data_IF_789830653418
#
_entry.id   IF_789830653418
#
_cell.length_a   1.000
_cell.length_b   1.000
_cell.length_c   1.000
_cell.angle_alpha   90.00
_cell.angle_beta   90.00
_cell.angle_gamma   90.00
#
_symmetry.space_group_name_H-M   'P 1'
#
loop_
_entity.id
_entity.type
_entity.pdbx_description
1 polymer ?
#
# COMPACT_ATOMS: atom_id res chain seq x y z
N UNK A 1 16.10 9.05 -8.46
CA UNK A 1 16.87 10.33 -8.86
C UNK A 1 16.30 11.19 -10.10
N UNK A 2 14.73 11.32 -10.33
CA UNK A 2 14.19 11.67 -11.36
C UNK A 2 14.76 12.04 -12.45
N UNK A 3 15.82 11.24 -13.02
CA UNK A 3 16.65 11.25 -13.96
C UNK A 3 15.79 10.21 -15.60
N UNK A 4 15.06 9.64 -14.81
CA UNK A 4 13.83 8.48 -15.97
C UNK A 4 12.56 9.03 -15.65
N UNK A 5 12.28 8.27 -17.00
CA UNK A 5 10.73 8.55 -17.09
C UNK A 5 10.51 7.14 -16.45
N UNK A 6 8.68 7.33 -16.39
CA UNK A 6 8.19 6.15 -15.60
C UNK A 6 7.99 5.18 -17.10
N UNK A 7 7.66 5.37 -18.19
CA UNK A 7 7.66 4.84 -19.87
C UNK A 7 9.13 3.96 -19.60
N UNK A 8 10.55 4.50 -19.11
CA UNK A 8 11.20 3.86 -19.32
C UNK A 8 11.81 2.57 -18.04
N UNK A 9 11.38 2.83 -17.33
CA UNK A 9 11.17 1.69 -15.90
C UNK A 9 10.24 0.52 -15.25
N UNK A 10 9.23 0.74 -16.41
CA UNK A 10 8.26 -0.24 -16.67
C UNK A 10 8.56 -1.40 -17.37
N UNK A 11 8.45 -2.17 -16.38
CA UNK A 11 9.07 -4.12 -17.03
C UNK A 11 7.24 -4.78 -17.11
N UNK A 12 7.74 -5.62 -18.50
CA UNK A 12 6.97 -6.54 -18.89
C UNK A 12 6.81 -7.77 -18.24
N UNK A 13 5.75 -7.85 -17.21
CA UNK A 13 5.94 -9.48 -16.69
C UNK A 13 5.38 -10.92 -17.55
N UNK A 14 5.47 -11.82 -17.22
CA UNK A 14 4.89 -13.03 -17.70
C UNK A 14 3.78 -13.42 -17.92
N UNK A 15 2.70 -12.81 -16.84
CA UNK A 15 1.33 -12.49 -16.67
C UNK A 15 0.65 -11.40 -17.39
N UNK A 16 -0.44 -12.08 -18.44
CA UNK A 16 -0.71 -10.68 -19.39
C UNK A 16 -1.48 -9.90 -18.61
N UNK A 17 -1.38 -8.67 -18.99
CA UNK A 17 -2.11 -7.30 -18.62
C UNK A 17 -1.00 -7.06 -17.46
N UNK A 18 -0.07 -7.61 -16.72
CA UNK A 18 0.78 -6.79 -15.81
C UNK A 18 1.97 -6.35 -16.39
N UNK A 19 1.98 -5.43 -15.90
CA UNK A 19 3.35 -4.55 -15.76
C UNK A 19 4.07 -4.37 -14.49
N UNK A 20 5.18 -4.18 -14.08
CA UNK A 20 5.94 -4.03 -12.72
C UNK A 20 7.01 -2.53 -13.12
N UNK A 21 6.92 -1.71 -12.05
CA UNK A 21 8.20 -0.89 -11.70
C UNK A 21 8.40 -1.68 -10.62
N UNK A 22 9.51 -1.72 -10.45
CA UNK A 22 10.15 -2.88 -9.29
C UNK A 22 11.05 -1.26 -8.64
N UNK A 23 11.06 -1.66 -7.56
CA UNK A 23 12.60 -1.27 -6.54
C UNK A 23 13.58 -1.84 -5.58
N UNK A 24 14.16 -0.81 -5.11
CA UNK A 24 14.96 -1.31 -4.29
C UNK A 24 16.11 -0.80 -3.28
N UNK A 25 17.37 -1.47 -2.04
CA UNK A 25 16.87 -0.34 -1.05
C UNK A 25 17.54 0.94 -1.30
N UNK A 26 18.10 1.24 -2.39
CA UNK A 26 18.77 2.77 -2.72
C UNK A 26 17.25 3.77 -2.38
N UNK A 27 15.99 3.12 -2.78
CA UNK A 27 15.01 4.45 -2.83
C UNK A 27 14.81 4.60 -1.63
N UNK A 28 15.42 3.96 -0.66
CA UNK A 28 15.34 4.57 1.02
C UNK A 28 16.27 5.83 0.90
N UNK A 29 17.25 5.94 0.22
CA UNK A 29 18.14 7.16 0.14
C UNK A 29 17.34 8.25 -0.62
N UNK A 30 15.77 8.09 -0.45
CA UNK A 30 15.15 9.28 -1.44
C UNK A 30 14.95 10.14 -0.53
N UNK A 31 14.35 9.79 0.89
CA UNK A 31 14.26 10.42 2.16
C UNK A 31 15.05 11.57 2.30
N UNK A 32 16.34 10.82 2.62
CA UNK A 32 17.93 12.22 2.60
C UNK A 32 17.86 13.30 1.21
N UNK A 33 18.17 12.25 0.34
CA UNK A 33 18.01 13.28 -1.30
C UNK A 33 17.02 14.46 -0.99
N UNK A 34 16.14 14.36 -0.62
CA UNK A 34 15.11 15.17 -0.91
C UNK A 34 14.41 15.51 0.12
N UNK A 35 15.17 15.60 1.22
CA UNK A 35 15.19 16.28 2.76
C UNK A 35 14.60 18.13 2.58
N UNK A 36 15.60 18.39 1.75
CA UNK A 36 15.94 19.84 1.40
C UNK A 36 14.30 20.32 0.53
N UNK A 37 13.47 19.86 -0.06
CA UNK A 37 12.52 19.49 -1.14
C UNK A 37 11.26 19.76 -0.13
N UNK A 38 10.34 20.78 0.37
CA UNK A 38 8.89 21.24 0.50
C UNK A 38 7.99 20.21 -0.44
N UNK A 39 8.42 19.68 -1.50
CA UNK A 39 7.32 19.43 -2.10
C UNK A 39 7.21 18.10 -2.35
N UNK A 40 8.50 17.63 -1.69
CA UNK A 40 8.94 15.66 -1.65
C UNK A 40 7.73 14.49 -1.48
N UNK A 41 6.88 15.43 -0.89
CA UNK A 41 5.75 14.13 -1.09
C UNK A 41 5.01 13.95 -2.30
N UNK A 42 5.36 15.11 -3.45
CA UNK A 42 4.55 15.16 -4.38
C UNK A 42 5.13 14.19 -5.62
N UNK A 43 6.09 14.21 -5.04
CA UNK A 43 7.53 13.83 -6.23
C UNK A 43 6.99 12.67 -6.69
N UNK A 44 6.49 11.34 -6.48
CA UNK A 44 5.89 10.13 -6.94
C UNK A 44 4.49 10.63 -7.28
N UNK A 45 3.45 11.29 -7.25
CA UNK A 45 2.06 11.75 -7.82
C UNK A 45 2.36 12.58 -9.14
N UNK A 46 3.04 13.52 -8.95
CA UNK A 46 3.69 13.75 -10.21
C UNK A 46 4.25 13.01 -11.36
N UNK A 47 5.39 12.14 -11.07
CA UNK A 47 5.09 11.38 -11.83
C UNK A 47 4.49 9.97 -12.68
N UNK A 48 3.90 9.67 -11.90
CA UNK A 48 3.22 8.60 -12.05
C UNK A 48 1.66 9.66 -13.18
N UNK A 49 1.43 10.60 -12.41
CA UNK A 49 -0.10 11.81 -12.95
C UNK A 49 0.53 11.84 -14.71
N UNK A 50 2.05 12.58 -14.67
CA UNK A 50 2.32 12.91 -15.73
C UNK A 50 2.54 11.66 -16.85
N UNK A 51 2.90 10.39 -16.74
CA UNK A 51 2.41 8.91 -17.57
C UNK A 51 1.13 8.61 -17.71
N UNK A 52 0.28 8.77 -16.59
CA UNK A 52 -0.83 8.19 -16.85
C UNK A 52 -1.67 9.39 -18.24
N UNK A 53 -1.54 10.14 -17.62
CA UNK A 53 -2.07 11.69 -18.85
C UNK A 53 -1.75 11.17 -20.34
N UNK A 54 -0.23 10.72 -20.32
CA UNK A 54 0.06 9.97 -21.89
C UNK A 54 -0.80 9.28 -22.58
N UNK A 55 -1.45 9.78 -23.56
CA UNK A 55 -2.52 9.22 -24.38
C UNK A 55 -2.34 6.98 -24.55
N UNK A 56 -0.74 7.22 -24.83
CA UNK A 56 -0.44 5.77 -24.84
C UNK A 56 -0.69 4.99 -23.30
N UNK A 57 -1.17 5.55 -22.21
CA UNK A 57 -0.65 4.87 -21.43
C UNK A 57 -2.23 3.98 -20.76
N UNK A 58 -2.23 3.03 -20.60
CA UNK A 58 -3.94 2.10 -20.99
C UNK A 58 -3.70 0.83 -19.26
N UNK A 59 -3.53 1.85 -18.66
CA UNK A 59 -4.21 1.17 -17.39
C UNK A 59 -4.87 1.36 -16.52
N UNK A 60 -6.06 0.02 -16.20
CA UNK A 60 -6.95 0.33 -15.53
C UNK A 60 -6.86 0.77 -13.99
N UNK A 61 -5.48 -0.09 -13.41
CA UNK A 61 -5.34 0.17 -12.29
C UNK A 61 -3.82 0.13 -12.13
N UNK A 62 -3.56 1.09 -10.89
CA UNK A 62 -2.31 0.90 -10.36
C UNK A 62 -2.06 0.57 -9.03
N UNK A 63 -1.44 -0.32 -8.70
CA UNK A 63 -0.77 -0.99 -7.46
C UNK A 63 0.09 -0.90 -6.75
N UNK A 64 0.28 -0.27 -5.42
CA UNK A 64 1.26 0.35 -4.62
C UNK A 64 1.33 -0.48 -3.89
N UNK A 65 2.23 -1.27 -3.71
CA UNK A 65 2.88 -1.97 -2.55
C UNK A 65 3.52 -1.17 -1.36
N UNK A 66 3.41 -0.99 -0.52
CA UNK A 66 4.13 -0.21 1.01
C UNK A 66 4.86 -1.12 1.54
N UNK A 67 5.92 -0.73 2.43
CA UNK A 67 6.35 -1.50 4.02
C UNK A 67 5.72 -0.81 4.86
N UNK A 68 5.44 -1.75 5.54
CA UNK A 68 4.98 -1.35 7.08
C UNK A 68 4.95 -0.20 7.69
N UNK A 69 5.94 0.55 7.63
CA UNK A 69 6.67 2.04 8.01
C UNK A 69 5.86 2.95 7.63
N UNK A 70 5.31 3.97 9.09
CA UNK A 70 5.16 5.49 8.08
C UNK A 70 5.98 6.31 7.74
N UNK A 71 7.26 6.12 6.29
CA UNK A 71 8.02 6.73 6.01
C UNK A 71 7.60 7.72 5.14
N UNK A 72 8.23 8.40 4.58
CA UNK A 72 8.07 9.54 3.38
C UNK A 72 7.59 8.61 2.15
N UNK A 73 7.92 7.58 1.92
CA UNK A 73 7.56 6.63 0.43
C UNK A 73 6.44 6.55 0.82
N UNK A 74 5.62 5.94 1.97
CA UNK A 74 4.39 5.78 2.79
C UNK A 74 3.30 6.96 2.45
N UNK A 75 4.38 7.95 2.93
CA UNK A 75 3.54 9.22 2.46
C UNK A 75 3.06 9.64 1.03
N UNK A 76 4.27 9.43 0.29
CA UNK A 76 4.27 9.63 -0.96
C UNK A 76 3.21 8.72 -1.91
N UNK A 77 3.29 7.56 -1.27
CA UNK A 77 2.14 6.36 -1.95
C UNK A 77 0.53 6.83 -1.64
N UNK A 78 0.43 7.33 -0.23
CA UNK A 78 -0.86 7.66 -0.48
C UNK A 78 -1.25 9.14 -0.41
N UNK A 79 -0.40 9.79 -1.20
CA UNK A 79 -0.27 11.26 -1.90
C UNK A 79 -0.99 11.17 -2.99
N UNK A 80 -0.39 10.01 -3.84
CA UNK A 80 -0.85 9.72 -5.34
C UNK A 80 -2.14 8.71 -5.52
N UNK A 81 -2.39 8.06 -4.29
CA UNK A 81 -3.74 7.22 -4.31
C UNK A 81 -5.28 7.49 -4.39
N UNK A 82 -5.60 6.91 -4.71
CA UNK A 82 -7.62 7.46 -4.85
C UNK A 82 -8.11 6.28 -3.65
N UNK A 83 -7.78 5.41 -3.51
CA UNK A 83 -7.99 4.68 -2.47
C UNK A 83 -6.95 3.85 -1.45
N UNK A 84 -7.30 3.09 -0.31
CA UNK A 84 -5.96 2.47 0.28
C UNK A 84 -6.96 0.95 0.75
N UNK A 85 -6.21 -0.27 0.75
CA UNK A 85 -6.71 -1.54 1.02
C UNK A 85 -5.67 -1.47 2.13
N UNK A 86 -5.76 -1.90 3.31
CA UNK A 86 -5.23 -2.33 4.36
C UNK A 86 -5.40 -3.66 4.84
N UNK A 87 -4.00 -4.62 4.74
CA UNK A 87 -4.00 -5.64 4.93
C UNK A 87 -3.74 -5.59 6.63
N UNK A 88 -4.94 -6.49 7.43
CA UNK A 88 -4.59 -6.70 8.80
C UNK A 88 -4.24 -7.70 9.07
N UNK A 89 -3.14 -8.47 9.96
CA UNK A 89 -2.50 -9.30 10.16
C UNK A 89 -3.57 -9.53 11.34
N UNK A 90 -3.88 -10.59 11.86
CA UNK A 90 -4.81 -11.16 13.15
C UNK A 90 -3.79 -11.35 14.21
N UNK A 91 -3.12 -10.24 14.94
CA UNK A 91 -2.23 -10.71 15.64
C UNK A 91 -2.42 -9.55 17.33
N UNK A 92 -1.85 -9.86 17.91
CA UNK A 92 -2.34 -9.14 19.46
C UNK A 92 -1.75 -7.50 19.43
N UNK A 93 -0.99 -6.79 18.33
CA UNK A 93 -0.49 -5.56 18.27
C UNK A 93 -1.78 -5.12 16.82
N UNK A 94 -1.74 -5.73 16.07
CA UNK A 94 -2.90 -5.14 15.45
C UNK A 94 -3.51 -4.21 15.10
N UNK A 95 -4.31 -4.45 16.32
CA UNK A 95 -5.46 -2.66 16.30
C UNK A 95 -4.92 -1.32 16.52
N UNK A 96 -3.66 -1.66 17.19
CA UNK A 96 -2.55 -0.50 17.87
C UNK A 96 -1.73 -0.07 16.94
N UNK A 97 -1.34 -0.60 15.96
CA UNK A 97 -0.85 -0.19 14.79
C UNK A 97 -2.26 0.33 13.50
N UNK A 98 -3.03 -0.50 13.72
CA UNK A 98 -3.78 0.07 12.62
C UNK A 98 -4.87 1.75 12.89
N UNK A 99 -5.01 1.40 14.55
CA UNK A 99 -4.90 3.07 15.32
C UNK A 99 -4.14 4.00 14.31
N UNK A 100 -2.68 3.90 14.63
CA UNK A 100 -1.64 4.76 14.30
C UNK A 100 -1.99 5.01 12.10
N UNK A 101 -2.11 3.90 12.24
CA UNK A 101 -1.90 3.98 10.43
C UNK A 101 -3.50 5.43 10.29
N UNK A 102 -4.40 4.82 10.75
CA UNK A 102 -5.71 5.76 10.89
C UNK A 102 -5.70 6.78 11.14
N UNK A 103 -4.66 7.51 12.24
CA UNK A 103 -4.45 8.93 12.19
C UNK A 103 -3.69 9.36 11.69
N UNK A 104 -2.70 9.02 10.47
CA UNK A 104 -1.63 9.34 9.59
C UNK A 104 -2.29 9.79 8.16
N UNK A 105 -3.26 8.29 8.00
CA UNK A 105 -4.02 8.58 7.18
C UNK A 105 -4.78 9.98 6.82
N UNK A 106 -5.76 10.34 8.19
CA UNK A 106 -6.50 11.73 8.53
C UNK A 106 -5.65 12.80 8.19
N UNK A 107 -4.75 12.85 8.73
CA UNK A 107 -3.12 13.76 8.72
C UNK A 107 -3.19 13.99 6.80
N UNK A 108 -2.94 12.47 6.22
CA UNK A 108 -2.72 13.06 4.65
C UNK A 108 -3.76 13.24 3.76
N UNK A 109 -5.06 12.63 4.51
CA UNK A 109 -6.16 13.70 4.01
C UNK A 109 -6.51 14.66 4.07
N UNK A 110 -5.96 15.54 5.33
CA UNK A 110 -6.67 16.77 5.72
C UNK A 110 -5.63 18.01 4.82
N UNK A 111 -4.21 17.27 4.28
CA UNK A 111 -3.59 18.35 4.26
C UNK A 111 -2.76 18.15 2.87
N UNK A 112 -2.64 16.53 2.49
CA UNK A 112 -1.89 16.29 1.30
C UNK A 112 -3.10 15.83 0.06
N UNK A 113 -4.00 15.16 0.91
CA UNK A 113 -4.70 14.38 -0.57
C UNK A 113 -6.01 14.05 0.01
N UNK A 114 -7.05 15.05 -0.37
CA UNK A 114 -8.29 15.20 0.55
C UNK A 114 -9.08 14.43 0.14
N UNK A 115 -9.11 13.27 -1.88
CA UNK A 115 -9.65 12.49 -2.05
C UNK A 115 -9.40 11.62 -1.85
N UNK A 116 -8.25 10.76 -0.47
CA UNK A 116 -7.86 9.60 -0.49
C UNK A 116 -8.84 9.27 0.61
N UNK A 117 -9.41 7.86 -0.04
CA UNK A 117 -10.27 6.90 0.58
C UNK A 117 -9.98 5.14 1.21
N UNK A 118 -10.15 5.22 2.35
CA UNK A 118 -10.19 3.49 2.82
C UNK A 118 -11.17 2.63 2.06
N UNK A 119 -10.22 1.82 1.19
CA UNK A 119 -11.70 1.18 0.29
C UNK A 119 -11.97 -0.16 1.66
N UNK A 120 -10.97 -0.77 2.42
CA UNK A 120 -11.45 -1.21 2.93
C UNK A 120 -10.31 -2.19 3.81
N UNK A 121 -10.14 -3.18 4.64
CA UNK A 121 -9.55 -3.75 6.05
C UNK A 121 -9.61 -5.06 5.71
N UNK A 122 -8.65 -5.93 5.22
CA UNK A 122 -8.47 -7.14 5.17
C UNK A 122 -7.42 -8.18 6.23
N UNK A 123 -8.33 -8.61 6.62
CA UNK A 123 -7.82 -9.82 7.66
C UNK A 123 -7.21 -10.56 7.20
N UNK A 124 -5.86 -11.06 7.43
CA UNK A 124 -5.17 -11.63 7.00
C UNK A 124 -3.97 -12.56 7.93
N UNK A 125 -3.55 -13.65 7.72
CA UNK A 125 -2.85 -14.38 8.41
C UNK A 125 -3.74 -15.16 9.52
N UNK A 126 -5.32 -15.27 9.03
CA UNK A 126 -5.94 -15.68 9.72
C UNK A 126 -6.02 -17.48 10.21
N UNK A 127 -6.08 -17.46 11.40
CA UNK A 127 -5.80 -19.09 11.62
C UNK A 127 -7.15 -19.34 12.99
N UNK A 128 -8.23 -19.73 12.33
CA UNK A 128 -9.18 -20.16 13.16
C UNK A 128 -8.81 -20.67 14.84
N UNK A 129 -7.90 -21.90 14.85
CA UNK A 129 -7.94 -22.41 15.86
C UNK A 129 -7.37 -21.57 17.13
N UNK A 130 -6.82 -20.40 16.31
CA UNK A 130 -6.39 -19.31 17.13
C UNK A 130 -7.73 -18.32 17.74
N UNK A 131 -7.57 -18.65 19.35
CA UNK A 131 -8.34 -17.73 20.06
C UNK A 131 -8.30 -16.25 19.93
N UNK A 132 -6.91 -15.86 19.65
CA UNK A 132 -7.09 -14.54 19.21
C UNK A 132 -7.05 -13.86 17.71
N UNK A 133 -6.77 -14.83 16.92
CA UNK A 133 -7.37 -14.45 15.60
C UNK A 133 -8.73 -13.84 15.45
N UNK A 134 -9.33 -14.48 16.48
CA UNK A 134 -11.63 -14.19 16.14
C UNK A 134 -11.31 -13.34 17.48
N UNK A 135 -10.65 -12.67 17.97
CA UNK A 135 -11.00 -11.42 19.52
C UNK A 135 -10.66 -10.74 18.17
N UNK A 136 -9.51 -10.99 17.69
CA UNK A 136 -8.91 -9.84 16.92
C UNK A 136 -9.94 -9.33 15.74
N UNK A 137 -10.48 -10.54 14.82
CA UNK A 137 -11.25 -10.15 14.11
C UNK A 137 -12.68 -9.27 14.56
N UNK A 138 -13.02 -10.09 15.88
CA UNK A 138 -14.53 -9.14 16.42
C UNK A 138 -14.45 -7.91 17.07
N UNK A 139 -13.42 -7.87 16.84
CA UNK A 139 -12.94 -6.31 17.62
C UNK A 139 -12.29 -5.36 16.68
N UNK A 140 -11.90 -5.63 15.38
CA UNK A 140 -11.88 -4.66 14.26
C UNK A 140 -13.00 -4.72 13.29
N UNK A 141 -14.01 -5.58 13.26
CA UNK A 141 -15.59 -5.69 12.67
C UNK A 141 -15.90 -4.38 13.39
N UNK A 142 -16.04 -4.46 15.03
CA UNK A 142 -17.05 -4.00 15.92
C UNK A 142 -16.61 -2.69 15.67
N UNK A 143 -15.47 -2.22 15.82
CA UNK A 143 -14.84 -0.92 15.44
C UNK A 143 -14.85 -0.08 14.58
N UNK A 144 -14.09 -0.98 13.15
CA UNK A 144 -15.23 -0.45 11.66
C UNK A 144 -15.66 -0.70 10.95
N UNK A 145 -16.49 -2.18 11.32
CA UNK A 145 -17.83 -2.18 10.31
C UNK A 145 -17.78 -2.70 9.29
N UNK A 146 -18.33 -1.95 8.28
CA UNK A 146 -18.30 -2.66 7.19
C UNK A 146 -17.09 -2.13 6.21
N UNK A 147 -16.01 -1.33 6.82
CA UNK A 147 -14.70 -1.32 6.61
C UNK A 147 -14.37 -2.52 6.55
N UNK A 148 -14.40 -3.94 7.03
CA UNK A 148 -13.70 -4.95 7.12
C UNK A 148 -14.53 -5.63 6.64
N UNK A 149 -13.34 -6.52 5.29
CA UNK A 149 -13.59 -7.00 4.43
C UNK A 149 -14.44 -8.46 4.63
N UNK A 150 -15.51 -9.33 4.30
CA UNK A 150 -16.16 -10.28 4.73
C UNK A 150 -15.29 -11.65 4.75
N UNK A 151 -14.37 -11.36 3.60
CA UNK A 151 -13.30 -12.73 2.83
C UNK A 151 -12.35 -12.00 4.01
N UNK A 152 -11.54 -13.24 4.63
CA UNK A 152 -10.00 -12.87 4.86
C UNK A 152 -9.31 -14.39 4.90
N UNK A 153 -8.27 -13.70 4.72
CA UNK A 153 -7.42 -14.58 3.90
C UNK A 153 -6.27 -15.40 5.07
N UNK A 154 -6.29 -16.92 4.84
CA UNK A 154 -5.92 -17.39 6.20
C UNK A 154 -4.36 -17.68 6.50
N UNK A 155 -3.65 -18.16 6.76
CA UNK A 155 -2.24 -18.25 7.03
C UNK A 155 -2.04 -19.90 6.39
N UNK A 156 -1.28 -19.66 5.63
CA UNK A 156 -1.23 -20.80 4.42
C UNK A 156 0.36 -20.93 4.17
N UNK A 157 1.08 -22.21 4.63
CA UNK A 157 2.43 -22.61 4.26
C UNK A 157 2.51 -21.80 2.86
N UNK A 158 1.64 -22.57 1.99
CA UNK A 158 2.12 -22.31 0.45
C UNK A 158 2.00 -20.75 0.03
N UNK A 159 1.35 -20.14 0.36
CA UNK A 159 1.02 -18.42 0.43
C UNK A 159 2.48 -18.16 0.84
N UNK A 160 3.18 -18.57 1.98
CA UNK A 160 4.65 -18.11 2.28
C UNK A 160 5.77 -18.48 1.48
N UNK A 161 5.61 -19.45 1.13
CA UNK A 161 6.92 -20.07 -0.32
C UNK A 161 6.21 -19.64 -1.60
N UNK A 162 5.20 -19.27 -1.94
CA UNK A 162 4.99 -18.71 -3.36
C UNK A 162 6.39 -17.44 -3.55
N UNK A 163 6.54 -16.95 -3.26
CA UNK A 163 7.80 -16.04 -3.80
C UNK A 163 8.75 -16.39 -3.85
N UNK A 164 9.00 -17.58 -3.34
CA UNK A 164 10.25 -18.38 -3.33
C UNK A 164 10.51 -18.92 -4.79
N UNK A 165 9.53 -19.47 -5.38
CA UNK A 165 8.91 -20.33 -6.51
C UNK A 165 9.06 -19.02 -7.94
N UNK A 166 8.85 -17.87 -7.65
CA UNK A 166 8.40 -16.94 -8.52
C UNK A 166 6.97 -17.30 -8.71
N UNK A 167 5.94 -17.73 -8.34
CA UNK A 167 4.79 -18.07 -8.32
C UNK A 167 3.64 -17.09 -7.41
#
# INVERSE_FOLDING_TARGET
NGTKNVSEVIQKTNIENLDLITSNVDLSGLEVETAADSRRAFILKNRIMAYLNDSRATYDYVLIDCPPSLSLLTIMALVVSNSLVVPLQTEFFALEGLTQLMKTIERVKNNLNPNLNIKGILLTMYDRRNKLSSEVEKEARDFFKDKVYQTVVPRNVRLSEAPSYGV
#
